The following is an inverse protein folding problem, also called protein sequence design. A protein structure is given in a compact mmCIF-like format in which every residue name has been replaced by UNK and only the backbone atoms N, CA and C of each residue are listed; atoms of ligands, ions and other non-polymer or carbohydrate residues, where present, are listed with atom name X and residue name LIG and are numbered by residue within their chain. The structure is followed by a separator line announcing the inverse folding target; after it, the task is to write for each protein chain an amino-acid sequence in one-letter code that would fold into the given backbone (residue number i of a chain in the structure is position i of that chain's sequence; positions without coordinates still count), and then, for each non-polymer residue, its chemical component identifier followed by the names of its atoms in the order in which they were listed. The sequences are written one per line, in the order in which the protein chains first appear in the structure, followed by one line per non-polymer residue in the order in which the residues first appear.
data_IF_183519591550
#
_entry.id   IF_183519591550
#
_cell.length_a   1.000
_cell.length_b   1.000
_cell.length_c   1.000
_cell.angle_alpha   90.00
_cell.angle_beta   90.00
_cell.angle_gamma   90.00
#
_symmetry.space_group_name_H-M   'P 1'
#
loop_
_entity.id
_entity.type
_entity.pdbx_description
1 polymer ?
#
# COMPACT_ATOMS: atom_id res chain seq x y z
N UNK A 1 7.53 11.33 21.16
CA UNK A 1 7.66 9.67 21.59
C UNK A 1 7.79 9.59 23.24
N UNK A 2 9.04 10.30 23.44
CA UNK A 2 8.97 9.71 25.60
C UNK A 2 7.47 10.16 26.06
N UNK A 3 7.24 11.74 26.10
CA UNK A 3 6.01 12.08 26.68
C UNK A 3 4.59 11.43 26.80
N UNK A 4 4.53 10.32 24.93
CA UNK A 4 3.15 10.01 24.77
C UNK A 4 3.92 8.46 25.25
N UNK A 5 4.68 8.06 25.24
CA UNK A 5 4.82 6.76 26.22
C UNK A 5 5.14 6.46 27.47
N UNK A 6 5.59 7.76 28.14
CA UNK A 6 5.88 7.66 29.49
C UNK A 6 7.11 7.43 30.12
N UNK A 7 8.29 7.38 28.80
CA UNK A 7 9.88 7.51 29.04
C UNK A 7 10.29 8.39 29.04
N UNK A 8 11.58 8.26 29.44
CA UNK A 8 12.56 9.61 29.20
C UNK A 8 13.47 8.90 27.97
N UNK A 9 14.06 10.59 27.68
CA UNK A 9 15.20 10.53 26.53
C UNK A 9 16.21 10.30 27.14
N UNK A 10 17.35 9.38 26.93
CA UNK A 10 18.72 9.71 27.12
C UNK A 10 19.65 9.93 26.54
N UNK A 11 20.58 10.65 26.95
CA UNK A 11 21.87 11.90 26.35
C UNK A 11 21.69 12.76 26.63
N UNK A 12 22.48 13.56 25.92
CA UNK A 12 22.50 15.03 26.00
C UNK A 12 22.02 15.82 26.44
N UNK A 13 20.62 15.42 25.78
CA UNK A 13 19.30 16.98 25.74
C UNK A 13 18.13 16.22 27.09
N UNK A 14 18.68 14.89 27.82
CA UNK A 14 17.50 14.62 28.27
C UNK A 14 18.25 13.89 29.82
N UNK A 15 18.14 12.45 30.06
CA UNK A 15 18.50 12.17 31.56
C UNK A 15 19.93 11.40 31.15
N UNK A 16 20.58 12.08 31.62
CA UNK A 16 22.58 11.79 31.52
C UNK A 16 22.37 10.88 32.66
N UNK A 17 21.71 9.82 32.41
CA UNK A 17 22.39 8.21 32.77
C UNK A 17 22.91 7.62 31.92
N UNK A 18 24.05 6.49 32.35
CA UNK A 18 24.41 5.44 31.63
C UNK A 18 23.27 4.42 31.42
N UNK A 19 23.67 3.79 30.01
CA UNK A 19 23.01 2.49 29.88
C UNK A 19 22.97 1.41 30.62
N UNK A 20 23.89 1.74 31.80
CA UNK A 20 24.59 0.84 32.77
C UNK A 20 23.48 0.73 33.44
N UNK A 21 22.67 1.99 33.53
CA UNK A 21 21.78 2.71 35.14
C UNK A 21 20.11 2.75 35.07
N UNK A 22 20.06 2.09 33.91
CA UNK A 22 18.65 2.82 33.21
C UNK A 22 18.05 1.65 33.90
N UNK A 23 16.68 2.25 34.62
CA UNK A 23 15.44 1.07 35.26
C UNK A 23 14.49 0.94 34.26
N UNK A 24 12.93 -0.11 34.97
CA UNK A 24 11.77 0.23 34.54
C UNK A 24 11.10 1.51 34.19
N UNK A 25 11.11 2.09 35.06
CA UNK A 25 10.33 3.02 34.63
C UNK A 25 10.88 4.66 33.55
N UNK A 26 12.21 4.27 33.91
CA UNK A 26 12.86 5.51 32.58
C UNK A 26 12.31 4.91 31.36
N UNK A 27 12.20 3.69 30.93
CA UNK A 27 11.66 3.02 29.66
C UNK A 27 9.88 3.27 29.22
N UNK A 28 9.86 3.90 28.65
CA UNK A 28 8.43 3.92 27.56
C UNK A 28 7.24 2.31 27.53
N UNK A 29 6.20 2.65 27.63
CA UNK A 29 5.06 1.72 28.30
C UNK A 29 4.25 2.08 26.79
N UNK A 30 4.25 1.29 25.93
CA UNK A 30 2.61 1.42 24.73
C UNK A 30 2.33 -0.39 24.79
N UNK A 31 0.86 -0.16 24.48
CA UNK A 31 -0.07 -1.71 24.37
C UNK A 31 0.23 -2.47 22.98
N UNK A 32 0.48 -1.87 22.00
CA UNK A 32 0.86 -2.49 20.78
C UNK A 32 1.69 -1.49 20.00
N UNK A 33 3.19 -2.69 19.12
CA UNK A 33 4.06 -1.89 18.18
C UNK A 33 3.97 -2.81 17.42
N UNK A 34 3.56 -1.63 16.11
CA UNK A 34 4.11 -2.94 14.44
C UNK A 34 4.93 -1.87 13.91
N UNK A 35 5.39 -3.12 13.29
CA UNK A 35 7.42 -2.56 12.52
C UNK A 35 7.01 -3.19 10.97
N UNK A 36 7.12 -2.43 10.22
CA UNK A 36 7.25 -2.88 8.82
C UNK A 36 8.67 -2.72 8.39
N UNK A 37 9.00 -2.88 7.17
CA UNK A 37 9.97 -2.30 6.23
C UNK A 37 10.23 -0.92 6.45
N UNK A 38 9.44 -0.02 6.18
CA UNK A 38 9.89 1.23 6.32
C UNK A 38 9.03 2.07 7.49
N UNK A 39 8.35 1.69 8.05
CA UNK A 39 7.69 2.35 9.71
C UNK A 39 7.58 1.51 10.53
N UNK A 40 7.42 2.24 11.66
CA UNK A 40 7.10 1.91 12.74
C UNK A 40 5.74 2.84 14.10
N UNK A 41 5.10 1.89 14.19
CA UNK A 41 3.80 2.50 14.68
C UNK A 41 3.77 2.04 15.98
N UNK A 42 3.50 3.37 17.18
CA UNK A 42 3.82 2.72 18.58
C UNK A 42 2.13 3.22 18.77
N UNK A 43 1.09 2.12 19.25
CA UNK A 43 -0.24 2.03 19.37
C UNK A 43 -0.29 2.02 21.52
N UNK A 44 -1.10 3.07 21.35
CA UNK A 44 -1.67 3.28 23.10
C UNK A 44 -0.20 2.93 24.32
N UNK A 45 0.00 4.45 23.76
CA UNK A 45 1.31 4.93 24.73
C UNK A 45 0.50 5.16 26.00
N UNK A 46 1.28 4.93 27.45
CA UNK A 46 0.91 5.24 28.43
C UNK A 46 1.37 6.45 29.43
N UNK A 47 1.83 7.28 28.58
CA UNK A 47 2.17 8.41 28.76
C UNK A 47 0.54 9.32 30.02
N UNK A 48 1.52 10.08 30.45
CA UNK A 48 0.69 10.91 31.14
C UNK A 48 -0.17 12.13 30.05
N UNK A 49 -1.66 12.29 30.51
CA UNK A 49 -2.58 13.30 29.93
C UNK A 49 -2.25 14.33 29.68
N UNK A 50 -1.45 14.70 30.90
CA UNK A 50 -1.52 16.34 31.05
C UNK A 50 0.00 16.60 30.58
N UNK A 51 0.64 15.98 30.45
CA UNK A 51 2.31 15.94 30.15
C UNK A 51 2.07 16.11 28.30
N UNK A 52 1.05 15.32 27.91
CA UNK A 52 0.98 15.03 26.22
C UNK A 52 0.21 16.20 25.82
N UNK A 53 -1.06 16.89 26.92
CA UNK A 53 -1.86 18.04 26.63
C UNK A 53 -0.98 19.42 26.63
N UNK A 54 -0.15 19.70 27.45
CA UNK A 54 0.73 20.23 27.58
C UNK A 54 1.74 20.55 26.21
N UNK A 55 2.48 19.54 25.97
CA UNK A 55 3.24 19.30 24.60
C UNK A 55 2.00 19.53 23.36
N UNK A 56 0.67 19.22 23.44
CA UNK A 56 0.06 19.70 21.93
C UNK A 56 0.19 21.38 22.37
N UNK A 57 -0.44 21.82 23.22
CA UNK A 57 -0.24 23.35 23.51
C UNK A 57 0.82 24.21 23.01
N UNK A 58 2.33 23.86 23.80
CA UNK A 58 3.69 24.16 23.18
C UNK A 58 3.95 24.10 21.58
N UNK A 59 3.02 23.02 20.92
CA UNK A 59 2.92 22.68 19.41
C UNK A 59 2.18 24.00 18.75
N UNK A 60 1.14 23.72 18.97
CA UNK A 60 0.37 24.85 18.84
C UNK A 60 0.74 26.51 19.29
N UNK A 61 1.24 27.30 19.81
CA UNK A 61 1.95 27.93 20.18
C UNK A 61 3.07 28.54 19.04
N UNK A 62 4.10 27.29 19.13
CA UNK A 62 4.83 27.29 17.92
C UNK A 62 4.79 27.55 16.62
N UNK A 63 3.36 26.98 16.73
CA UNK A 63 3.04 27.48 14.92
C UNK A 63 2.34 28.30 14.55
N UNK A 64 1.50 29.06 15.73
CA UNK A 64 1.38 30.65 15.19
C UNK A 64 2.71 31.39 15.20
N UNK A 65 3.82 31.35 15.82
CA UNK A 65 4.96 32.27 15.85
C UNK A 65 5.80 31.52 14.45
N UNK A 66 5.69 30.46 13.98
CA UNK A 66 6.50 30.18 13.03
C UNK A 66 6.23 30.55 11.43
N UNK A 67 7.21 31.10 10.70
CA UNK A 67 6.74 32.06 9.67
C UNK A 67 7.29 30.80 8.19
N UNK A 68 7.81 29.80 8.54
CA UNK A 68 8.34 29.00 7.47
C UNK A 68 7.50 28.02 7.14
N UNK A 69 6.66 27.73 5.69
CA UNK A 69 6.15 26.80 5.86
C UNK A 69 6.83 25.55 5.89
N UNK A 70 7.56 24.80 6.00
CA UNK A 70 8.47 23.58 6.32
C UNK A 70 8.06 23.54 7.46
N UNK A 71 8.46 24.79 8.21
CA UNK A 71 8.68 24.22 10.03
C UNK A 71 7.09 23.98 10.05
N UNK A 72 6.26 24.58 9.90
CA UNK A 72 4.74 24.69 9.85
C UNK A 72 4.26 22.81 9.58
N UNK A 73 4.63 22.79 8.32
CA UNK A 73 4.27 21.21 7.86
C UNK A 73 4.78 20.34 9.35
N UNK A 74 6.11 20.41 9.40
CA UNK A 74 6.23 19.57 10.09
C UNK A 74 5.89 19.56 11.32
N UNK A 75 5.44 20.78 12.00
CA UNK A 75 4.93 20.99 13.86
C UNK A 75 3.18 20.62 13.32
N UNK A 76 2.79 20.62 12.15
CA UNK A 76 1.26 19.88 11.84
C UNK A 76 1.35 18.49 11.77
N UNK A 77 2.59 17.90 11.62
CA UNK A 77 2.63 16.30 11.38
C UNK A 77 2.89 15.93 12.35
N UNK A 78 3.31 16.43 13.72
CA UNK A 78 3.47 15.87 14.71
C UNK A 78 2.74 16.78 16.16
N UNK A 79 2.09 17.62 15.96
CA UNK A 79 0.94 17.90 16.22
C UNK A 79 -0.79 16.78 15.98
N UNK A 80 -0.65 16.19 14.74
CA UNK A 80 -1.09 15.07 14.60
C UNK A 80 -1.08 13.55 15.05
N UNK A 81 0.01 13.66 15.21
CA UNK A 81 0.46 12.28 15.65
C UNK A 81 -0.07 12.37 17.71
N UNK A 82 0.56 13.28 18.03
CA UNK A 82 0.19 13.50 19.21
C UNK A 82 -1.56 14.20 20.00
N UNK A 83 -1.76 14.58 18.81
CA UNK A 83 -3.05 15.17 19.15
C UNK A 83 -4.83 14.25 18.57
N UNK A 84 -3.86 13.16 17.80
CA UNK A 84 -4.84 12.84 16.57
C UNK A 84 -5.82 11.04 17.40
N UNK A 85 -7.07 11.15 17.75
CA UNK A 85 -7.11 9.51 18.14
C UNK A 85 -6.66 8.48 17.62
N UNK A 86 -6.23 7.47 17.47
CA UNK A 86 -6.07 6.31 17.02
C UNK A 86 -7.19 5.61 17.58
N UNK A 87 -7.75 5.68 16.07
CA UNK A 87 -9.17 5.09 15.80
C UNK A 87 -9.01 3.43 15.56
N UNK A 88 -9.26 2.32 16.41
CA UNK A 88 -8.87 1.10 16.43
C UNK A 88 -10.24 0.05 15.39
N UNK A 89 -9.60 -0.21 14.22
CA UNK A 89 -11.13 -0.89 13.68
C UNK A 89 -11.05 -2.22 14.15
N UNK A 90 -12.09 -3.03 14.68
CA UNK A 90 -11.77 -4.48 15.32
C UNK A 90 -12.59 -4.90 14.15
N UNK A 91 -12.13 -6.25 13.34
CA UNK A 91 -12.56 -6.74 11.83
C UNK A 91 -12.96 -7.45 13.11
N UNK A 92 -14.34 -8.25 13.27
CA UNK A 92 -14.70 -9.63 13.29
C UNK A 92 -15.37 -10.63 12.41
N UNK A 93 -15.62 -11.74 12.40
CA UNK A 93 -15.86 -12.47 11.55
C UNK A 93 -15.79 -14.11 12.52
N UNK A 94 -16.72 -15.19 11.74
CA UNK A 94 -16.79 -16.39 12.13
C UNK A 94 -15.60 -17.56 12.33
N UNK A 95 -15.14 -17.04 10.91
CA UNK A 95 -13.38 -18.04 11.12
C UNK A 95 -12.26 -17.22 10.68
N UNK A 96 -11.35 -17.57 11.11
CA UNK A 96 -9.95 -16.71 11.07
C UNK A 96 -9.59 -16.52 9.23
N UNK A 97 -10.28 -17.21 8.34
CA UNK A 97 -9.86 -16.88 7.08
C UNK A 97 -10.68 -16.08 6.66
N UNK A 98 -12.30 -15.58 7.27
CA UNK A 98 -13.44 -14.70 7.32
C UNK A 98 -12.84 -12.98 7.53
N UNK A 99 -11.93 -13.58 9.02
CA UNK A 99 -11.83 -12.24 9.63
C UNK A 99 -10.10 -11.65 8.83
N UNK A 100 -9.41 -12.53 8.23
CA UNK A 100 -8.40 -11.81 7.01
C UNK A 100 -8.58 -11.25 6.08
N UNK A 101 -9.78 -11.90 5.07
CA UNK A 101 -10.20 -11.09 3.77
C UNK A 101 -11.25 -10.52 4.44
N UNK A 102 -11.65 -10.16 5.57
CA UNK A 102 -12.29 -8.88 5.45
C UNK A 102 -11.37 -7.60 6.21
N UNK A 103 -10.35 -7.99 7.02
CA UNK A 103 -8.91 -6.68 7.70
C UNK A 103 -8.08 -6.74 6.40
N UNK A 104 -8.40 -7.32 4.87
CA UNK A 104 -7.50 -6.68 3.95
C UNK A 104 -8.28 -5.86 3.31
N UNK A 105 -10.04 -6.30 3.27
CA UNK A 105 -10.94 -5.06 2.54
C UNK A 105 -10.78 -3.79 3.23
N UNK A 106 -11.17 -3.67 5.00
CA UNK A 106 -10.77 -2.36 5.40
C UNK A 106 -9.76 -1.50 5.12
N UNK A 107 -8.14 -2.32 5.30
CA UNK A 107 -7.21 -1.22 5.27
C UNK A 107 -7.01 -1.60 3.41
N UNK A 108 -7.39 -2.11 2.52
CA UNK A 108 -7.37 -1.56 1.68
C UNK A 108 -8.61 -0.18 1.00
N UNK A 109 -9.73 -0.22 2.20
CA UNK A 109 -11.00 0.90 1.72
C UNK A 109 -10.11 1.85 2.30
N UNK A 110 -9.37 1.71 3.96
CA UNK A 110 -8.11 2.79 4.49
C UNK A 110 -7.57 3.58 3.56
N UNK A 111 -6.92 2.34 2.68
CA UNK A 111 -5.12 3.37 1.81
C UNK A 111 -6.07 3.59 0.79
N UNK A 112 -7.64 3.68 0.20
CA UNK A 112 -8.07 4.18 -1.04
C UNK A 112 -8.92 5.53 -0.67
N UNK A 113 -9.30 5.50 0.69
CA UNK A 113 -9.39 6.91 1.42
C UNK A 113 -8.31 7.70 1.45
N UNK A 114 -7.07 7.41 2.10
CA UNK A 114 -6.23 8.24 1.69
C UNK A 114 -5.96 8.87 0.60
N UNK A 115 -5.67 7.86 0.05
CA UNK A 115 -5.32 8.32 -1.29
C UNK A 115 -5.96 9.32 -1.91
N UNK A 116 -7.22 8.98 -1.86
CA UNK A 116 -8.71 10.00 -2.36
C UNK A 116 -8.41 10.99 -1.57
N UNK A 117 -8.15 11.54 -0.42
CA UNK A 117 -8.13 12.62 -0.11
C UNK A 117 -7.00 13.84 -0.34
N UNK A 118 -5.48 12.72 -0.34
CA UNK A 118 -4.26 13.39 -1.30
C UNK A 118 -4.34 13.77 -2.71
N UNK A 119 -4.77 13.02 -3.53
CA UNK A 119 -4.75 13.40 -4.71
C UNK A 119 -5.96 13.69 -5.64
N UNK A 120 -7.31 13.50 -4.87
CA UNK A 120 -8.37 13.66 -5.61
C UNK A 120 -9.01 12.20 -5.99
N UNK A 121 -10.33 11.99 -6.71
CA UNK A 121 -10.62 10.71 -6.95
C UNK A 121 -11.21 10.90 -8.77
N UNK A 122 -11.58 10.25 -9.42
CA UNK A 122 -12.00 10.01 -11.04
C UNK A 122 -12.99 9.20 -10.94
N UNK A 123 -13.80 9.24 -12.28
CA UNK A 123 -14.19 7.86 -12.52
C UNK A 123 -13.65 6.40 -12.43
N UNK A 124 -14.83 5.65 -11.82
CA UNK A 124 -13.76 4.73 -11.32
C UNK A 124 -14.50 3.31 -12.57
N UNK A 125 -14.07 2.21 -12.23
CA UNK A 125 -13.99 0.72 -12.89
C UNK A 125 -13.95 0.77 -14.45
N UNK A 126 -12.45 1.21 -14.33
CA UNK A 126 -11.41 1.85 -15.93
C UNK A 126 -11.91 2.71 -16.40
N UNK A 127 -12.85 3.85 -16.20
CA UNK A 127 -13.36 4.89 -17.04
C UNK A 127 -12.26 5.79 -17.18
N UNK A 128 -11.80 6.04 -15.92
CA UNK A 128 -10.61 7.05 -15.92
C UNK A 128 -9.90 6.89 -17.18
N UNK A 129 -9.24 5.68 -17.01
CA UNK A 129 -8.45 5.32 -18.35
C UNK A 129 -8.74 5.39 -19.66
N UNK A 130 -10.03 4.85 -19.73
CA UNK A 130 -10.44 5.23 -21.06
C UNK A 130 -10.70 6.99 -21.63
N UNK A 131 -11.24 7.43 -21.02
CA UNK A 131 -11.20 8.63 -21.03
C UNK A 131 -9.81 9.55 -21.32
N UNK A 132 -8.64 9.10 -20.60
CA UNK A 132 -6.86 9.15 -21.43
C UNK A 132 -6.47 8.86 -22.98
N UNK A 133 -7.25 8.01 -23.16
CA UNK A 133 -7.49 7.79 -24.59
C UNK A 133 -7.11 8.76 -26.16
N UNK A 134 -7.49 9.72 -26.03
CA UNK A 134 -7.74 10.96 -26.71
C UNK A 134 -6.51 11.57 -26.32
N UNK A 135 -6.10 11.61 -25.15
CA UNK A 135 -4.92 12.44 -25.50
C UNK A 135 -3.67 11.90 -26.00
N UNK A 136 -3.73 10.74 -25.73
CA UNK A 136 -2.27 9.77 -26.75
C UNK A 136 -2.45 10.30 -28.37
N UNK A 137 -3.70 10.65 -28.81
CA UNK A 137 -3.69 10.81 -30.00
C UNK A 137 -3.20 12.42 -30.29
N UNK A 138 -2.67 12.83 -29.29
CA UNK A 138 -2.31 14.55 -29.46
C UNK A 138 -0.67 14.48 -29.18
N UNK A 139 -0.03 12.96 -29.32
CA UNK A 139 1.20 12.84 -29.07
C UNK A 139 2.12 12.69 -30.35
N UNK A 140 2.81 13.47 -30.80
CA UNK A 140 3.64 12.91 -31.95
C UNK A 140 4.83 12.28 -31.69
N UNK A 141 4.72 11.11 -32.18
CA UNK A 141 6.15 10.61 -32.50
C UNK A 141 7.23 10.44 -32.99
N UNK A 142 8.68 10.64 -32.44
CA UNK A 142 9.63 10.82 -33.16
C UNK A 142 10.17 9.67 -34.28
N UNK A 143 9.41 8.15 -34.34
CA UNK A 143 9.81 7.41 -35.13
C UNK A 143 8.60 6.23 -34.92
N UNK A 144 8.83 5.37 -36.04
CA UNK A 144 7.63 4.19 -36.13
C UNK A 144 7.89 3.25 -34.87
N UNK A 145 9.09 3.12 -33.95
CA UNK A 145 8.93 2.51 -32.57
C UNK A 145 7.99 3.24 -31.52
N UNK A 146 8.34 4.68 -31.48
CA UNK A 146 7.70 5.15 -30.33
C UNK A 146 6.31 5.62 -30.61
N UNK A 147 6.01 5.22 -32.18
CA UNK A 147 4.38 5.23 -32.40
C UNK A 147 3.76 3.90 -32.04
N UNK A 148 4.33 3.05 -31.86
CA UNK A 148 3.87 1.38 -31.58
C UNK A 148 3.96 1.68 -30.49
N UNK A 149 5.21 1.47 -29.50
CA UNK A 149 4.67 1.81 -28.24
C UNK A 149 3.59 2.90 -27.69
N UNK A 150 3.01 4.07 -28.22
CA UNK A 150 2.02 4.56 -28.21
C UNK A 150 0.67 4.05 -28.08
N UNK A 151 0.79 3.07 -29.55
CA UNK A 151 -0.11 2.05 -29.82
C UNK A 151 -0.19 0.93 -28.93
N UNK A 152 0.34 0.53 -27.93
CA UNK A 152 0.12 -0.35 -27.26
C UNK A 152 -0.46 0.00 -26.15
N UNK A 153 0.24 1.51 -25.39
CA UNK A 153 -0.62 1.92 -24.19
C UNK A 153 -2.30 2.40 -24.46
N UNK A 154 -2.13 2.19 -25.43
CA UNK A 154 -3.52 3.12 -26.05
C UNK A 154 -4.46 1.58 -26.01
N UNK A 155 -4.30 0.18 -26.16
CA UNK A 155 -4.90 -0.79 -26.63
C UNK A 155 -4.85 -0.94 -24.83
N UNK A 156 -3.62 -1.08 -23.94
CA UNK A 156 -3.50 -1.31 -22.58
C UNK A 156 -4.41 -0.26 -21.51
N UNK A 157 -4.62 1.01 -21.89
CA UNK A 157 -5.73 1.64 -21.10
C UNK A 157 -6.84 1.07 -21.43
N UNK A 158 -7.81 0.23 -22.27
CA UNK A 158 -9.26 -0.53 -22.41
C UNK A 158 -9.39 -1.68 -21.18
N UNK A 159 -8.03 -2.25 -20.90
CA UNK A 159 -7.76 -3.55 -20.26
C UNK A 159 -8.70 -3.90 -19.23
N UNK A 160 -8.39 -2.76 -17.70
CA UNK A 160 -9.48 -2.87 -16.65
C UNK A 160 -10.92 -3.09 -16.75
N UNK A 161 -11.21 -1.81 -17.93
CA UNK A 161 -12.80 -1.97 -17.58
C UNK A 161 -13.22 -3.40 -18.60
N UNK A 162 -12.41 -3.59 -19.67
CA UNK A 162 -13.01 -4.97 -20.35
C UNK A 162 -12.46 -6.23 -19.58
N UNK A 163 -11.92 -6.34 -18.50
CA UNK A 163 -11.27 -7.07 -17.40
C UNK A 163 -12.51 -7.57 -16.29
N UNK A 164 -12.93 -6.21 -15.71
CA UNK A 164 -14.68 -5.96 -15.16
C UNK A 164 -15.71 -6.19 -15.73
N UNK A 165 -15.84 -5.81 -16.84
CA UNK A 165 -16.86 -6.04 -17.62
C UNK A 165 -16.93 -7.68 -18.09
N UNK A 166 -15.96 -8.42 -18.43
CA UNK A 166 -15.70 -10.00 -18.57
C UNK A 166 -15.87 -10.83 -17.30
N UNK A 167 -15.56 -10.21 -16.17
CA UNK A 167 -16.00 -11.05 -14.71
C UNK A 167 -17.18 -10.97 -14.17
N UNK A 168 -18.07 -9.75 -14.90
CA UNK A 168 -19.63 -9.85 -14.63
C UNK A 168 -19.93 -10.60 -15.65
N UNK A 169 -19.58 -11.16 -16.92
CA UNK A 169 -20.19 -11.82 -17.40
C UNK A 169 -20.51 -11.26 -19.10
N UNK A 170 -20.29 -10.12 -18.98
CA UNK A 170 -20.38 -9.63 -20.20
C UNK A 170 -19.47 -9.78 -21.52
N UNK A 171 -20.08 -9.07 -22.99
CA UNK A 171 -18.71 -9.01 -23.41
C UNK A 171 -17.94 -7.55 -23.61
N UNK A 172 -16.72 -7.91 -22.55
CA UNK A 172 -16.35 -6.52 -22.48
C UNK A 172 -15.57 -5.27 -23.81
N UNK A 173 -15.14 -5.80 -24.29
CA UNK A 173 -15.22 -5.43 -25.93
C UNK A 173 -16.17 -4.25 -26.32
N UNK A 174 -17.80 -5.19 -26.46
CA UNK A 174 -18.91 -4.04 -26.36
C UNK A 174 -19.19 -2.64 -25.49
N UNK A 175 -18.88 -3.15 -24.01
CA UNK A 175 -19.19 -2.30 -23.01
C UNK A 175 -17.55 -1.19 -23.44
N UNK A 176 -16.56 -1.48 -23.53
CA UNK A 176 -15.52 -0.66 -23.60
C UNK A 176 -15.90 0.43 -24.66
N UNK A 177 -16.38 -0.14 -26.07
CA UNK A 177 -16.89 0.66 -27.18
C UNK A 177 -17.90 1.70 -26.64
N UNK A 178 -19.00 1.04 -26.19
CA UNK A 178 -20.41 1.52 -25.50
C UNK A 178 -20.20 2.70 -24.75
N UNK A 179 -19.15 2.33 -23.71
CA UNK A 179 -18.41 3.64 -22.67
C UNK A 179 -17.61 5.02 -23.61
N UNK A 180 -17.37 4.60 -24.66
CA UNK A 180 -16.39 5.13 -25.49
C UNK A 180 -16.89 6.27 -26.31
N UNK A 181 -18.30 5.83 -26.52
CA UNK A 181 -19.12 6.79 -27.29
C UNK A 181 -20.22 7.20 -26.42
N UNK A 182 -20.33 7.40 -25.03
CA UNK A 182 -21.08 8.00 -23.97
C UNK A 182 -20.28 9.46 -24.03
N UNK A 183 -21.39 9.96 -23.63
CA UNK A 183 -21.01 10.96 -22.31
C UNK A 183 -19.48 10.90 -21.57
N UNK A 184 -18.73 11.79 -21.33
CA UNK A 184 -17.67 11.70 -20.58
C UNK A 184 -17.99 10.95 -18.87
N UNK A 185 -19.35 11.10 -18.18
CA UNK A 185 -19.70 11.00 -16.81
C UNK A 185 -20.24 9.57 -16.89
N UNK A 186 -20.73 8.91 -18.16
CA UNK A 186 -20.98 7.93 -18.12
C UNK A 186 -20.04 6.51 -17.98
N UNK A 187 -20.11 5.48 -17.57
CA UNK A 187 -19.50 4.25 -17.60
C UNK A 187 -20.69 3.00 -17.58
N UNK A 188 -20.06 2.16 -17.07
CA UNK A 188 -20.89 0.79 -17.12
C UNK A 188 -20.74 0.60 -15.34
N UNK A 189 -21.78 0.03 -14.83
CA UNK A 189 -21.76 -0.48 -13.39
C UNK A 189 -22.09 -2.09 -13.50
N UNK A 190 -20.65 -2.57 -13.46
CA UNK A 190 -20.71 -3.68 -13.63
C UNK A 190 -21.76 -4.84 -12.32
N UNK A 191 -21.65 -3.85 -11.34
CA UNK A 191 -22.79 -4.94 -10.21
C UNK A 191 -24.08 -5.35 -10.49
N UNK A 192 -24.64 -4.20 -11.55
CA UNK A 192 -26.04 -3.66 -11.88
C UNK A 192 -26.69 -4.20 -13.13
N UNK A 193 -25.06 -4.04 -14.06
CA UNK A 193 -25.84 -4.47 -15.78
C UNK A 193 -25.95 -3.56 -16.10
N UNK A 194 -25.53 -1.86 -15.81
CA UNK A 194 -26.41 -1.29 -16.78
C UNK A 194 -25.51 0.43 -16.86
N UNK A 195 -25.79 1.27 -17.76
CA UNK A 195 -25.17 2.02 -18.19
C UNK A 195 -25.45 3.64 -16.95
N UNK A 196 -24.42 3.94 -16.13
CA UNK A 196 -25.13 4.91 -15.38
C UNK A 196 -23.44 6.04 -15.55
N UNK A 197 -24.48 7.17 -14.67
CA UNK A 197 -23.15 8.01 -14.39
C UNK A 197 -22.54 7.79 -13.22
N UNK A 198 -20.96 7.78 -13.17
CA UNK A 198 -20.27 7.19 -12.73
C UNK A 198 -20.05 7.86 -11.02
N UNK A 199 -20.35 8.80 -11.10
CA UNK A 199 -20.21 10.12 -10.13
C UNK A 199 -21.29 9.76 -8.94
N UNK A 200 -22.23 10.20 -9.72
CA UNK A 200 -23.48 10.38 -9.11
C UNK A 200 -23.78 8.61 -8.71
N UNK A 201 -23.62 7.43 -9.14
CA UNK A 201 -23.64 6.45 -8.44
C UNK A 201 -22.95 6.21 -7.40
N UNK A 202 -21.61 6.55 -7.28
CA UNK A 202 -20.19 6.57 -6.22
C UNK A 202 -19.25 5.99 -6.65
N UNK A 203 -19.33 5.05 -7.70
CA UNK A 203 -18.50 4.23 -8.49
C UNK A 203 -17.40 5.32 -8.95
N UNK A 204 -16.31 5.32 -7.79
CA UNK A 204 -15.40 6.27 -8.15
C UNK A 204 -13.65 5.58 -7.78
N UNK A 205 -12.81 5.77 -8.30
CA UNK A 205 -11.14 5.54 -7.82
C UNK A 205 -10.39 6.45 -7.58
N UNK A 206 -9.91 6.31 -6.38
CA UNK A 206 -8.68 7.47 -5.70
C UNK A 206 -7.51 7.84 -7.41
N UNK A 207 -7.37 8.94 -7.38
CA UNK A 207 -6.59 9.59 -8.68
C UNK A 207 -4.89 8.85 -8.58
N UNK A 208 -4.46 9.03 -7.15
CA UNK A 208 -3.03 8.03 -7.10
C UNK A 208 -2.64 6.92 -7.34
N UNK A 209 -4.30 5.71 -6.84
CA UNK A 209 -4.36 4.69 -7.22
C UNK A 209 -4.21 4.47 -8.69
N UNK A 210 -4.95 4.83 -9.56
CA UNK A 210 -4.84 4.74 -11.25
C UNK A 210 -4.09 5.06 -11.79
N UNK A 211 -3.00 6.35 -11.16
CA UNK A 211 -1.87 6.75 -12.11
C UNK A 211 -0.62 5.47 -11.37
N UNK A 212 -0.42 5.61 -10.25
CA UNK A 212 0.26 4.45 -9.90
C UNK A 212 0.09 2.99 -10.42
N UNK A 213 -0.66 2.47 -10.37
CA UNK A 213 -0.91 1.37 -11.05
C UNK A 213 -0.63 1.09 -12.44
N UNK A 214 -0.76 2.25 -13.21
CA UNK A 214 -0.65 2.29 -14.86
C UNK A 214 0.91 2.79 -14.78
N UNK A 215 1.66 3.45 -14.26
CA UNK A 215 3.03 4.10 -14.34
C UNK A 215 3.98 2.78 -13.67
N UNK A 216 3.83 2.34 -12.90
CA UNK A 216 4.66 0.85 -12.22
C UNK A 216 4.45 -0.68 -12.89
N UNK A 217 3.03 -0.40 -13.76
CA UNK A 217 3.04 -1.43 -14.78
C UNK A 217 3.61 -1.39 -15.72
N UNK A 218 3.75 0.06 -16.38
CA UNK A 218 4.00 0.13 -17.97
C UNK A 218 6.13 0.44 -17.78
N UNK A 219 6.57 0.46 -16.25
CA UNK A 219 7.67 0.78 -16.23
C UNK A 219 8.47 -0.58 -16.36
N UNK A 220 7.66 -1.57 -15.03
CA UNK A 220 8.01 -3.15 -15.05
C UNK A 220 8.12 -3.57 -16.71
N UNK A 221 6.91 -3.25 -17.25
CA UNK A 221 7.12 -4.01 -18.85
C UNK A 221 7.33 -3.56 -19.49
N UNK A 222 8.03 -2.17 -19.80
CA UNK A 222 8.91 -1.20 -20.36
C UNK A 222 10.14 -2.42 -20.76
N UNK A 223 10.79 -2.49 -19.09
CA UNK A 223 12.22 -2.89 -18.76
C UNK A 223 11.92 -4.60 -19.64
N UNK A 224 10.90 -5.28 -19.32
CA UNK A 224 11.11 -6.72 -20.02
C UNK A 224 10.90 -7.01 -21.48
N UNK A 225 9.99 -5.89 -21.81
CA UNK A 225 10.18 -5.60 -23.14
C UNK A 225 11.63 -5.68 -23.68
N UNK A 226 12.56 -4.84 -23.19
CA UNK A 226 13.65 -4.81 -23.69
C UNK A 226 14.85 -5.85 -23.25
N UNK A 227 14.25 -7.48 -22.81
CA UNK A 227 14.89 -8.20 -22.16
C UNK A 227 15.22 -9.18 -23.64
N UNK A 228 16.62 -9.64 -23.92
CA UNK A 228 17.28 -10.20 -25.13
C UNK A 228 17.81 -11.39 -24.84
N UNK A 229 17.90 -11.33 -23.54
CA UNK A 229 18.78 -12.73 -22.65
C UNK A 229 18.00 -12.42 -21.36
N UNK A 230 17.77 -13.61 -20.42
CA UNK A 230 17.54 -14.29 -19.14
C UNK A 230 18.82 -15.67 -19.07
N UNK A 231 19.34 -15.11 -17.70
CA UNK A 231 20.39 -16.01 -17.24
C UNK A 231 19.89 -16.38 -15.77
N UNK A 232 19.83 -17.93 -15.62
CA UNK A 232 18.87 -18.64 -14.41
C UNK A 232 19.91 -19.49 -14.18
N UNK A 233 19.08 -20.01 -12.58
CA UNK A 233 20.73 -21.17 -12.25
C UNK A 233 20.12 -22.42 -12.79
N UNK A 234 20.89 -23.11 -12.74
CA UNK A 234 20.54 -24.35 -13.62
C UNK A 234 19.90 -25.27 -12.74
N UNK A 235 18.67 -25.71 -13.04
CA UNK A 235 17.70 -26.76 -12.33
C UNK A 235 18.44 -27.39 -11.38
N UNK A 236 18.26 -27.51 -9.67
CA UNK A 236 19.07 -28.22 -9.20
C UNK A 236 17.87 -30.16 -8.83
N UNK A 237 18.72 -30.70 -9.18
CA UNK A 237 18.23 -32.12 -9.57
C UNK A 237 17.29 -32.84 -7.97
N UNK A 238 16.27 -32.53 -8.09
CA UNK A 238 15.38 -33.11 -6.84
C UNK A 238 16.23 -34.40 -6.53
N UNK A 239 16.53 -34.78 -5.54
CA UNK A 239 16.99 -36.24 -5.13
C UNK A 239 15.98 -36.64 -4.87
N UNK A 240 15.13 -37.66 -5.68
CA UNK A 240 13.84 -38.44 -4.76
C UNK A 240 13.95 -38.96 -3.81
N UNK A 241 13.00 -38.59 -2.19
CA UNK A 241 13.24 -39.45 -1.16
C UNK A 241 12.70 -40.43 -1.59
N UNK A 242 13.11 -41.51 -1.95
CA UNK A 242 12.55 -42.93 -1.97
C UNK A 242 13.52 -44.48 -2.79
N UNK A 243 14.59 -44.24 -2.78
CA UNK A 243 14.41 -45.82 -2.57
C UNK A 243 15.98 -46.48 -2.16
N UNK A 244 16.25 -46.19 -0.97
CA UNK A 244 17.21 -46.23 -0.48
C UNK A 244 16.94 -47.81 0.67
N UNK A 245 15.67 -48.63 0.33
CA UNK A 245 15.44 -50.03 0.83
C UNK A 245 16.44 -50.57 0.97
N UNK A 246 17.31 -51.15 2.28
CA UNK A 246 17.53 -52.20 3.38
C UNK A 246 18.89 -52.87 2.98
N UNK A 247 19.80 -52.08 3.94
CA UNK A 247 21.13 -52.32 4.19
C UNK A 247 21.59 -52.56 5.61
N UNK A 248 21.02 -52.98 6.55
CA UNK A 248 20.96 -52.41 7.68
C UNK A 248 20.81 -54.19 8.41
N UNK A 249 22.21 -54.46 8.89
CA UNK A 249 22.18 -55.72 10.03
C UNK A 249 23.48 -56.31 10.12
N UNK A 250 24.35 -56.00 10.78
CA UNK A 250 25.34 -57.14 11.19
C UNK A 250 26.67 -56.69 11.78
N UNK A 251 26.97 -56.28 13.00
CA UNK A 251 28.05 -56.06 13.92
C UNK A 251 28.89 -56.11 14.25
N UNK A 252 29.59 -55.46 15.13
CA UNK A 252 30.97 -55.29 15.71
C UNK A 252 31.28 -54.00 15.94
N UNK A 253 30.42 -53.54 17.42
CA UNK A 253 32.11 -53.44 18.68
C UNK A 253 33.31 -53.10 18.75
N UNK A 254 33.44 -52.55 20.02
CA UNK A 254 34.96 -51.63 20.41
C UNK A 254 34.73 -50.56 20.48
N UNK A 255 34.71 -49.61 21.01
CA UNK A 255 35.45 -49.32 22.36
C UNK A 255 36.28 -48.24 22.66
N UNK A 256 35.85 -47.06 23.18
CA UNK A 256 37.37 -46.19 23.01
C UNK A 256 36.86 -44.90 23.54
N UNK A 257 36.77 -44.76 25.00
CA UNK A 257 36.59 -43.94 26.13
C UNK A 257 37.54 -42.98 25.46
N UNK A 258 37.38 -41.51 25.37
CA UNK A 258 38.29 -40.49 26.21
C UNK A 258 37.54 -39.00 25.77
#
# INVERSE_FOLDING_TARGET
MAIATGGAVFGEEGLNLNLEDVQPHDLGKVGEVIVTKDDAMLLKGKGDKAQIEKRIQEIIEQLDVTTSEYEKEKLNERLAKLSDGVAVLKVGGTSDVEVNEKKDRVTDALNATRAAVEEGIVLGGGCALLRCIPALESITPANEDQKTGIEIIKKTLKIPAMTIAKNAGVEGSLIVEKIMQSSSEVGYDAMLGDFVNMVEKGIIDPTKVVRTALLDAAGVASLLTTAEVVVTEIPKEEKDPGMGGMGGMGGGMGGGMF
#
